data_IF_735706517788
#
_entry.id   IF_735706517788
#
_cell.length_a   1.000
_cell.length_b   1.000
_cell.length_c   1.000
_cell.angle_alpha   90.00
_cell.angle_beta   90.00
_cell.angle_gamma   90.00
#
_symmetry.space_group_name_H-M   'P 1'
#
loop_
_entity.id
_entity.type
_entity.pdbx_description
1 polymer ?
#
# COMPACT_ATOMS: atom_id res chain seq x y z
N UNK A 1 41.06 -2.41 9.45
CA UNK A 1 40.76 -1.34 9.09
C UNK A 1 39.50 -1.54 8.37
N UNK A 2 38.42 -1.60 9.60
CA UNK A 2 36.43 -2.19 8.86
C UNK A 2 36.18 -0.70 8.24
N UNK A 3 35.88 -0.88 7.00
CA UNK A 3 35.01 0.44 6.66
C UNK A 3 33.70 0.68 7.36
N UNK A 4 33.17 1.82 7.78
CA UNK A 4 32.15 2.59 8.41
C UNK A 4 31.56 2.80 7.32
N UNK A 5 30.34 2.14 7.29
CA UNK A 5 29.62 2.85 5.76
C UNK A 5 28.41 3.85 7.05
N UNK A 6 29.03 4.75 6.75
CA UNK A 6 28.02 6.27 7.30
C UNK A 6 27.15 6.08 6.50
N UNK A 7 25.64 5.93 6.29
CA UNK A 7 24.52 5.50 5.97
C UNK A 7 24.13 7.57 6.45
N UNK A 8 24.26 8.25 5.13
CA UNK A 8 23.39 9.64 5.41
C UNK A 8 22.07 9.41 6.04
N UNK A 9 22.04 9.84 7.18
CA UNK A 9 20.41 9.63 7.50
C UNK A 9 20.12 11.29 7.08
N UNK A 10 19.76 11.68 5.76
CA UNK A 10 19.40 13.04 5.46
C UNK A 10 17.82 12.56 5.51
N UNK A 11 17.50 13.31 6.59
CA UNK A 11 15.61 13.70 6.78
C UNK A 11 14.86 13.85 6.03
N UNK A 12 15.03 13.24 4.52
CA UNK A 12 14.43 13.83 3.56
C UNK A 12 13.58 12.14 2.89
N UNK A 13 14.15 11.27 3.35
CA UNK A 13 13.21 10.14 2.85
C UNK A 13 12.15 9.40 3.34
N UNK A 14 11.78 9.74 4.84
CA UNK A 14 10.43 9.52 5.55
C UNK A 14 9.27 9.01 4.65
N UNK A 15 8.89 10.52 3.56
CA UNK A 15 8.01 10.47 2.84
C UNK A 15 8.01 9.41 1.81
N UNK A 16 9.25 9.36 1.09
CA UNK A 16 9.34 8.43 -0.05
C UNK A 16 9.57 6.81 0.04
N UNK A 17 9.68 6.48 1.06
CA UNK A 17 9.60 5.37 2.28
C UNK A 17 8.19 4.76 2.59
N UNK A 18 7.20 5.51 3.07
CA UNK A 18 5.98 5.78 3.20
C UNK A 18 5.70 5.30 1.56
N UNK A 19 4.99 6.22 1.16
CA UNK A 19 4.70 6.08 -0.76
C UNK A 19 5.23 4.93 -1.35
N UNK A 20 6.46 4.12 -1.00
CA UNK A 20 7.02 3.48 -1.85
C UNK A 20 6.21 1.90 -0.90
N UNK A 21 6.15 2.27 0.25
CA UNK A 21 5.16 0.98 1.07
C UNK A 21 3.89 1.12 0.69
N UNK A 22 3.32 1.92 0.84
CA UNK A 22 1.52 2.18 0.45
C UNK A 22 1.44 1.61 -1.24
N UNK A 23 2.53 2.14 -2.24
CA UNK A 23 2.35 0.82 -3.53
C UNK A 23 2.75 -0.30 -3.57
N UNK A 24 3.45 -0.72 -2.83
CA UNK A 24 3.39 -2.57 -2.59
C UNK A 24 2.17 -2.54 -1.87
N UNK A 25 1.45 -2.49 -1.26
CA UNK A 25 0.43 -2.67 -0.73
C UNK A 25 -0.81 -2.71 -1.62
N UNK A 26 -0.71 -1.31 -2.31
CA UNK A 26 -2.10 -1.47 -3.10
C UNK A 26 -1.95 -2.57 -4.90
N UNK A 27 -0.71 -3.36 -4.99
CA UNK A 27 -0.24 -3.98 -5.84
C UNK A 27 -0.98 -4.97 -5.39
N UNK A 28 -0.08 -5.85 -4.02
CA UNK A 28 -0.97 -6.90 -3.55
C UNK A 28 -2.46 -6.91 -3.10
N UNK A 29 -3.23 -6.11 -2.46
CA UNK A 29 -4.62 -5.76 -2.53
C UNK A 29 -5.15 -5.84 -4.38
N UNK A 30 -4.76 -5.38 -5.12
CA UNK A 30 -5.15 -5.45 -6.23
C UNK A 30 -4.94 -7.29 -6.67
N UNK A 31 -3.11 -7.62 -6.70
CA UNK A 31 -3.49 -9.22 -7.30
C UNK A 31 -4.42 -10.14 -6.04
N UNK A 32 -4.61 -9.84 -4.79
CA UNK A 32 -5.67 -10.29 -4.09
C UNK A 32 -7.01 -10.72 -4.70
N UNK A 33 -7.93 -9.16 -4.69
CA UNK A 33 -8.99 -9.03 -5.85
C UNK A 33 -9.21 -9.87 -7.53
N UNK A 34 -7.73 -9.82 -7.90
CA UNK A 34 -7.33 -10.75 -9.15
C UNK A 34 -8.09 -12.48 -8.84
N UNK A 35 -7.17 -12.48 -7.58
CA UNK A 35 -7.25 -14.28 -7.44
C UNK A 35 -8.77 -14.58 -6.92
N UNK A 36 -9.88 -13.63 -6.32
CA UNK A 36 -11.05 -13.99 -6.06
C UNK A 36 -11.64 -14.16 -6.68
N UNK A 37 -12.38 -14.82 -7.52
CA UNK A 37 -13.61 -15.30 -8.41
C UNK A 37 -14.60 -14.69 -7.92
N UNK A 38 -15.12 -14.03 -9.35
CA UNK A 38 -16.26 -13.14 -8.44
C UNK A 38 -17.41 -14.19 -9.07
N UNK A 39 -17.51 -14.82 -8.53
CA UNK A 39 -19.01 -16.07 -8.03
C UNK A 39 -19.87 -14.92 -7.46
N UNK A 40 -20.88 -14.20 -7.55
CA UNK A 40 -21.60 -13.72 -7.42
C UNK A 40 -22.72 -14.30 -6.40
N UNK A 41 -23.00 -15.80 -6.29
CA UNK A 41 -23.33 -16.23 -5.91
C UNK A 41 -22.84 -16.63 -4.23
N UNK A 42 -21.26 -16.45 -4.13
CA UNK A 42 -20.84 -17.19 -2.68
C UNK A 42 -20.97 -15.63 -2.22
N UNK A 43 -21.28 -15.50 -1.09
CA UNK A 43 -21.32 -14.46 -0.15
C UNK A 43 -19.81 -14.77 0.94
N UNK A 44 -19.07 -15.43 0.83
CA UNK A 44 -18.04 -15.17 1.74
C UNK A 44 -17.23 -14.17 0.46
N UNK A 45 -17.11 -14.88 -0.47
CA UNK A 45 -16.31 -14.09 -1.67
C UNK A 45 -16.03 -12.56 -1.84
N UNK A 46 -17.95 -12.42 -1.64
CA UNK A 46 -18.39 -10.87 -2.16
C UNK A 46 -18.13 -10.20 -0.77
N UNK A 47 -18.16 -10.75 0.89
CA UNK A 47 -17.75 -9.65 1.51
C UNK A 47 -16.27 -9.49 1.59
N UNK A 48 -15.41 -10.75 0.97
CA UNK A 48 -13.83 -10.83 0.86
C UNK A 48 -13.67 -9.55 0.02
N UNK A 49 -14.14 -9.51 -1.16
CA UNK A 49 -13.83 -8.21 -2.38
C UNK A 49 -14.54 -6.92 -1.23
N UNK A 50 -14.99 -6.93 -0.38
CA UNK A 50 -16.01 -6.05 -0.01
C UNK A 50 -14.84 -5.53 0.66
N UNK A 51 -14.05 -6.39 1.69
CA UNK A 51 -13.18 -5.89 2.72
C UNK A 51 -12.10 -5.33 1.81
N UNK A 52 -11.41 -5.98 0.74
CA UNK A 52 -10.11 -5.18 0.38
C UNK A 52 -10.73 -4.36 -0.82
N UNK A 53 -11.64 -4.12 -1.19
CA UNK A 53 -11.61 -2.93 -1.48
C UNK A 53 -11.93 -1.59 -0.61
N UNK A 54 -12.16 -1.88 0.50
CA UNK A 54 -12.57 -0.88 1.60
C UNK A 54 -10.96 -0.71 1.90
N UNK A 55 -9.96 -1.54 2.27
CA UNK A 55 -8.36 -1.18 2.31
C UNK A 55 -7.66 -0.74 1.10
N UNK A 56 -8.49 -0.77 0.00
CA UNK A 56 -7.98 -0.04 -0.86
C UNK A 56 -7.78 1.32 -0.99
N UNK A 57 -9.16 1.49 -0.58
CA UNK A 57 -9.66 3.02 -0.48
C UNK A 57 -8.94 3.63 0.73
N UNK A 58 -8.33 2.66 2.23
CA UNK A 58 -7.60 3.25 3.09
C UNK A 58 -6.13 3.52 2.55
N UNK A 59 -5.35 2.62 1.73
CA UNK A 59 -4.00 3.24 1.31
C UNK A 59 -4.17 4.18 0.22
N UNK A 60 -5.12 4.29 -0.77
CA UNK A 60 -5.10 5.26 -1.46
C UNK A 60 -5.62 7.19 -0.55
N UNK A 61 -6.40 7.02 0.28
CA UNK A 61 -6.34 7.76 1.12
C UNK A 61 -5.17 8.62 1.79
N UNK A 62 -4.38 7.45 2.49
CA UNK A 62 -2.81 7.20 3.11
C UNK A 62 -2.07 7.98 2.20
N UNK A 63 -2.39 7.26 0.69
CA UNK A 63 -1.28 8.26 -0.18
C UNK A 63 -1.42 9.44 -0.62
N UNK A 64 -2.80 9.88 -1.18
CA UNK A 64 -3.24 11.22 -1.44
C UNK A 64 -2.72 11.88 0.02
N UNK A 65 -2.75 11.72 1.21
CA UNK A 65 -2.90 12.22 2.61
C UNK A 65 -1.25 12.93 2.58
N UNK A 66 -0.42 11.53 1.99
CA UNK A 66 1.29 12.05 2.37
C UNK A 66 1.46 12.72 1.06
N UNK A 67 1.23 12.58 -0.32
CA UNK A 67 1.39 13.69 -1.47
C UNK A 67 0.97 14.81 -1.19
N UNK A 68 -0.51 15.21 -0.34
CA UNK A 68 -1.12 16.47 -0.37
C UNK A 68 -0.07 17.08 0.79
N UNK A 69 0.35 15.98 2.12
CA UNK A 69 1.10 17.01 2.84
C UNK A 69 2.60 17.42 2.69
N UNK A 70 3.25 16.62 1.29
CA UNK A 70 4.63 17.04 0.81
C UNK A 70 4.98 18.09 -0.40
N UNK A 71 3.39 18.66 -0.07
CA UNK A 71 3.69 19.97 -1.75
C UNK A 71 3.30 21.24 -0.82
#
# INVERSE_FOLDING_TARGET
MGKNYSIPCEEKDIGVYKITDIEKEIDYARDMLNEISCDIDDLEKNEEILKISQYMDKLLNEYFTIINNNK
#
